data_IF_067703495450
#
_entry.id   IF_067703495450
#
_cell.length_a   1.000
_cell.length_b   1.000
_cell.length_c   1.000
_cell.angle_alpha   90.00
_cell.angle_beta   90.00
_cell.angle_gamma   90.00
#
_symmetry.space_group_name_H-M   'P 1'
#
loop_
_entity.id
_entity.type
_entity.pdbx_description
1 polymer ?
#
# COMPACT_ATOMS: atom_id res chain seq x y z
N UNK A 1 -49.39 -24.65 14.48
CA UNK A 1 -48.71 -23.63 13.38
C UNK A 1 -47.00 -24.33 14.18
N UNK A 2 -46.26 -24.49 13.36
CA UNK A 2 -44.96 -24.36 13.29
C UNK A 2 -44.21 -23.46 13.55
N UNK A 3 -43.61 -22.80 14.18
CA UNK A 3 -42.42 -21.32 13.82
C UNK A 3 -41.67 -21.82 13.29
N UNK A 4 -41.07 -21.56 11.88
CA UNK A 4 -39.73 -21.55 11.36
C UNK A 4 -38.73 -20.97 12.07
N UNK A 5 -38.01 -21.65 12.94
CA UNK A 5 -36.59 -20.42 13.28
C UNK A 5 -35.84 -20.35 12.26
N UNK A 6 -35.82 -19.34 11.95
CA UNK A 6 -34.33 -18.87 11.04
C UNK A 6 -33.02 -19.40 11.99
N UNK A 7 -31.69 -20.09 11.72
CA UNK A 7 -31.01 -19.98 12.13
C UNK A 7 -30.01 -18.72 11.86
N UNK A 8 -29.54 -18.33 13.35
CA UNK A 8 -28.93 -17.00 13.26
C UNK A 8 -27.31 -17.41 12.87
N UNK A 9 -26.78 -16.78 12.06
CA UNK A 9 -25.42 -16.41 11.36
C UNK A 9 -24.81 -16.20 12.03
N UNK A 10 -23.30 -16.77 12.71
CA UNK A 10 -23.03 -17.00 13.15
C UNK A 10 -21.03 -16.84 12.62
N UNK A 11 -19.95 -16.05 12.92
CA UNK A 11 -18.96 -15.99 12.37
C UNK A 11 -18.31 -17.02 12.53
N UNK A 12 -18.39 -18.00 13.72
CA UNK A 12 -17.76 -19.50 13.47
C UNK A 12 -18.18 -20.34 12.52
N UNK A 13 -19.60 -20.21 11.91
CA UNK A 13 -19.79 -20.38 10.54
C UNK A 13 -18.80 -20.28 9.30
N UNK A 14 -17.98 -19.04 9.43
CA UNK A 14 -17.20 -19.02 8.10
C UNK A 14 -15.57 -18.54 8.93
N UNK A 15 -14.88 -19.19 9.97
CA UNK A 15 -14.16 -18.66 10.62
C UNK A 15 -13.22 -19.66 9.67
N UNK A 16 -13.53 -20.74 9.44
CA UNK A 16 -12.52 -21.65 7.91
C UNK A 16 -12.27 -21.28 7.13
N UNK A 17 -12.98 -20.43 6.66
CA UNK A 17 -13.05 -19.81 5.09
C UNK A 17 -12.08 -19.01 4.88
N UNK A 18 -10.65 -19.27 4.08
CA UNK A 18 -9.59 -18.24 3.83
C UNK A 18 -9.96 -17.92 2.50
N UNK A 19 -10.61 -16.24 2.38
CA UNK A 19 -10.79 -15.54 1.17
C UNK A 19 -9.33 -15.71 0.33
N UNK A 20 -9.71 -16.15 -0.87
CA UNK A 20 -8.53 -16.43 -2.18
C UNK A 20 -8.40 -15.15 -3.18
N UNK A 21 -7.64 -14.24 -3.21
CA UNK A 21 -7.44 -13.22 -4.31
C UNK A 21 -7.98 -13.85 -5.90
N UNK A 22 -8.71 -13.37 -6.45
CA UNK A 22 -8.34 -13.93 -7.92
C UNK A 22 -8.14 -13.04 -8.90
N UNK A 23 -7.24 -11.96 -8.28
CA UNK A 23 -6.64 -11.21 -9.55
C UNK A 23 -7.63 -9.79 -9.35
N UNK A 24 -7.25 -8.73 -10.04
CA UNK A 24 -7.77 -7.64 -10.12
C UNK A 24 -8.63 -8.29 -11.13
N UNK A 25 -10.09 -8.21 -10.50
CA UNK A 25 -11.37 -8.10 -11.59
C UNK A 25 -12.03 -6.62 -12.59
N UNK A 26 -11.76 -7.14 -13.66
CA UNK A 26 -12.20 -6.45 -14.81
C UNK A 26 -11.32 -4.53 -14.58
N UNK A 27 -12.58 -3.69 -13.75
CA UNK A 27 -11.99 -2.33 -14.27
C UNK A 27 -11.06 -1.86 -12.97
N UNK A 28 -11.21 -2.74 -11.66
CA UNK A 28 -10.47 -1.83 -10.82
C UNK A 28 -8.87 -2.56 -10.67
N UNK A 29 -8.06 -2.87 -11.76
CA UNK A 29 -6.78 -3.42 -11.76
C UNK A 29 -6.06 -2.27 -13.00
N UNK A 30 -6.31 -0.82 -11.96
CA UNK A 30 -4.86 0.38 -12.55
C UNK A 30 -3.96 0.25 -11.76
N UNK A 31 -3.05 0.10 -12.76
CA UNK A 31 -1.88 0.71 -12.13
C UNK A 31 -1.68 1.68 -11.20
N UNK A 32 -0.97 1.70 -10.38
CA UNK A 32 -0.98 3.28 -9.42
C UNK A 32 0.50 3.24 -9.33
N UNK A 33 1.31 2.00 -9.15
CA UNK A 33 2.88 2.41 -8.80
C UNK A 33 3.44 1.13 -9.49
N UNK A 34 4.75 1.17 -9.88
CA UNK A 34 5.46 0.70 -10.38
C UNK A 34 7.10 0.17 -9.78
N UNK A 35 7.66 -0.52 -9.67
CA UNK A 35 9.45 -0.22 -9.42
C UNK A 35 9.89 -1.53 -9.57
N UNK A 36 11.32 -1.72 -9.95
CA UNK A 36 11.66 -2.75 -10.92
C UNK A 36 13.19 -2.68 -9.64
N UNK A 37 13.77 -4.15 -10.00
CA UNK A 37 15.14 -4.28 -9.09
C UNK A 37 16.04 -3.70 -10.24
N UNK A 38 17.03 -2.71 -10.25
CA UNK A 38 18.06 -2.16 -11.02
C UNK A 38 18.68 -3.20 -11.48
N UNK A 39 19.24 -4.11 -10.76
CA UNK A 39 20.49 -5.22 -11.28
C UNK A 39 19.71 -6.54 -11.50
N UNK A 40 18.53 -6.85 -11.32
CA UNK A 40 17.68 -7.77 -11.95
C UNK A 40 16.38 -7.20 -12.50
N UNK A 41 16.25 -6.86 -13.54
CA UNK A 41 14.82 -6.20 -14.34
C UNK A 41 13.68 -7.17 -14.18
N UNK A 42 14.25 -8.40 -14.08
CA UNK A 42 12.81 -9.54 -14.09
C UNK A 42 12.25 -9.61 -12.91
N UNK A 43 12.54 -9.01 -11.71
CA UNK A 43 12.06 -8.64 -10.22
C UNK A 43 11.33 -7.58 -10.54
N UNK A 44 9.78 -7.65 -10.58
CA UNK A 44 9.03 -6.43 -10.64
C UNK A 44 8.19 -6.16 -9.28
N UNK A 45 7.80 -5.08 -8.89
CA UNK A 45 6.55 -4.62 -8.41
C UNK A 45 5.26 -4.01 -8.90
N UNK A 46 4.56 -4.02 -8.96
CA UNK A 46 3.40 -3.20 -9.67
C UNK A 46 2.08 -3.36 -8.38
N UNK A 47 1.80 -2.13 -8.07
CA UNK A 47 0.69 -1.55 -7.10
C UNK A 47 -0.14 -1.11 -8.15
N UNK A 48 -1.53 -1.49 -6.98
CA UNK A 48 -2.84 -1.43 -8.03
C UNK A 48 -3.75 -0.36 -7.49
N UNK A 49 -4.73 0.16 -8.04
CA UNK A 49 -5.55 0.62 -7.19
C UNK A 49 -6.62 0.27 -5.86
N UNK A 50 -6.88 -0.83 -6.33
CA UNK A 50 -8.14 -1.93 -5.63
C UNK A 50 -7.64 -3.39 -5.82
N UNK A 51 -6.14 -3.66 -6.53
CA UNK A 51 -5.92 -5.17 -6.56
C UNK A 51 -4.75 -5.61 -5.54
N UNK A 52 -4.52 -5.06 -5.14
CA UNK A 52 -3.40 -5.25 -4.26
C UNK A 52 -1.94 -4.76 -4.64
N UNK A 53 -0.49 -5.59 -4.36
CA UNK A 53 0.31 -5.33 -4.83
C UNK A 53 1.13 -6.83 -5.44
N UNK A 54 1.67 -7.10 -6.91
CA UNK A 54 1.78 -8.20 -7.68
C UNK A 54 3.38 -8.03 -7.60
N UNK A 55 3.86 -9.09 -7.64
CA UNK A 55 5.57 -9.49 -8.11
C UNK A 55 5.02 -10.63 -8.96
N UNK A 56 6.36 -9.97 -9.81
CA UNK A 56 7.07 -10.89 -11.05
C UNK A 56 8.06 -11.01 -10.63
N UNK A 57 8.59 -12.11 -11.09
CA UNK A 57 9.89 -12.79 -11.10
C UNK A 57 10.77 -13.27 -12.61
N UNK A 58 10.17 -12.90 -13.25
CA UNK A 58 9.98 -13.17 -14.88
C UNK A 58 10.06 -12.43 -15.47
N UNK A 59 10.02 -11.36 -15.28
CA UNK A 59 10.11 -9.94 -16.31
C UNK A 59 8.72 -9.67 -16.71
N UNK A 60 7.43 -9.99 -16.08
CA UNK A 60 6.37 -9.46 -16.41
C UNK A 60 5.50 -10.54 -17.05
N UNK A 61 5.96 -11.91 -17.12
CA UNK A 61 5.27 -13.34 -17.76
C UNK A 61 4.00 -13.53 -16.48
N UNK A 62 4.52 -13.57 -15.24
CA UNK A 62 3.81 -14.45 -14.17
C UNK A 62 3.60 -13.43 -12.94
N UNK A 63 2.74 -13.27 -12.66
CA UNK A 63 2.40 -12.24 -11.24
C UNK A 63 1.76 -12.64 -10.22
N UNK A 64 2.52 -13.01 -8.86
CA UNK A 64 1.46 -13.32 -8.04
C UNK A 64 1.51 -12.62 -7.01
N UNK A 65 0.31 -12.19 -6.18
CA UNK A 65 -0.23 -11.02 -5.36
C UNK A 65 0.69 -11.55 -3.69
N UNK A 66 0.81 -10.34 -3.19
CA UNK A 66 1.75 -10.55 -1.92
C UNK A 66 1.32 -9.83 -1.23
N UNK A 67 0.25 -9.12 -1.23
CA UNK A 67 -0.54 -8.07 -0.22
C UNK A 67 -1.94 -9.15 0.32
N UNK A 68 -2.47 -9.65 0.26
CA UNK A 68 -3.77 -10.24 0.39
C UNK A 68 -3.93 -9.82 1.82
N UNK A 69 -3.00 -10.00 2.37
CA UNK A 69 -3.47 -10.45 4.11
C UNK A 69 -3.29 -8.75 4.74
N UNK A 70 -3.72 -7.93 3.82
CA UNK A 70 -3.26 -6.42 4.59
C UNK A 70 -4.35 -5.90 4.42
N UNK A 71 -4.92 -4.77 5.29
CA UNK A 71 -5.88 -4.15 5.86
C UNK A 71 -6.78 -3.37 4.41
N UNK A 72 -5.80 -3.37 3.27
CA UNK A 72 -6.25 -2.43 2.20
C UNK A 72 -5.33 -3.47 0.86
N UNK A 73 -6.33 -3.19 -0.31
CA UNK A 73 -5.48 -3.69 -1.39
C UNK A 73 -5.75 -2.00 -2.37
N UNK A 74 -5.81 -0.73 -1.37
CA UNK A 74 -5.33 -0.09 -2.47
C UNK A 74 -3.63 0.43 -2.02
N UNK A 75 -2.77 0.26 -3.39
CA UNK A 75 -1.94 1.29 -3.49
C UNK A 75 -1.24 2.67 -3.95
N UNK A 76 -1.08 3.27 -3.18
CA UNK A 76 -0.05 4.23 -4.29
C UNK A 76 0.79 4.80 -3.74
N UNK A 77 1.97 3.86 -3.49
CA UNK A 77 3.40 3.87 -3.88
C UNK A 77 3.90 2.56 -3.79
N UNK A 78 4.89 2.54 -4.36
CA UNK A 78 5.99 1.40 -4.47
C UNK A 78 7.56 1.66 -4.73
N UNK A 79 8.31 1.15 -3.36
CA UNK A 79 9.56 1.93 -3.52
C UNK A 79 10.55 0.43 -2.83
N UNK A 80 11.61 0.11 -3.73
CA UNK A 80 12.60 -0.89 -3.43
C UNK A 80 13.42 -0.26 -2.98
N UNK A 81 14.35 -0.83 -1.99
CA UNK A 81 15.45 -0.34 -1.13
C UNK A 81 16.59 -0.72 -2.11
N UNK A 82 16.93 -0.08 -3.13
CA UNK A 82 18.13 -0.65 -4.32
C UNK A 82 19.18 -1.40 -3.85
N UNK A 83 19.57 -0.89 -2.73
CA UNK A 83 20.99 -1.76 -1.89
C UNK A 83 21.11 -2.78 -1.16
N UNK A 84 19.42 -3.09 -0.69
CA UNK A 84 18.89 -4.39 -0.47
C UNK A 84 16.89 -4.67 -0.97
N UNK A 85 17.51 -5.05 -2.22
CA UNK A 85 16.35 -5.74 -2.48
C UNK A 85 15.16 -6.70 -1.90
N UNK A 86 15.72 -6.62 -0.83
CA UNK A 86 15.04 -7.79 0.00
C UNK A 86 14.00 -6.40 0.90
N UNK A 87 14.65 -4.97 0.93
CA UNK A 87 13.33 -4.31 1.90
C UNK A 87 12.44 -3.38 0.28
N UNK A 88 11.36 -3.77 0.51
CA UNK A 88 10.22 -3.32 -0.20
C UNK A 88 9.14 -2.32 1.22
N UNK A 89 9.36 -0.89 0.33
CA UNK A 89 8.31 -0.29 0.97
C UNK A 89 6.96 0.02 0.41
N UNK A 90 5.99 0.23 1.18
CA UNK A 90 4.76 0.66 0.56
C UNK A 90 3.96 1.35 0.82
N UNK A 91 3.36 2.53 0.03
CA UNK A 91 2.32 3.30 0.56
C UNK A 91 0.97 3.11 0.21
N UNK A 92 0.09 2.97 0.96
CA UNK A 92 -1.49 2.80 0.70
C UNK A 92 -2.16 3.62 0.23
N UNK A 93 -3.68 3.51 -0.24
CA UNK A 93 -4.59 4.59 -0.71
C UNK A 93 -4.36 5.56 -1.88
N UNK A 94 -4.85 5.31 -3.33
CA UNK A 94 -4.84 5.24 -4.65
C UNK A 94 -4.47 7.19 -4.64
N UNK A 95 -3.28 7.61 -5.17
CA UNK A 95 -3.27 8.92 -4.74
C UNK A 95 -3.66 9.53 -6.72
N UNK A 96 -4.38 9.19 -7.42
CA UNK A 96 -4.46 9.51 -8.59
C UNK A 96 -6.24 9.85 -8.68
N UNK A 97 -6.02 11.56 -9.18
CA UNK A 97 -7.15 11.74 -9.17
C UNK A 97 -8.61 11.25 -9.90
N UNK A 98 -9.79 10.94 -9.07
CA UNK A 98 -10.67 9.85 -9.83
C UNK A 98 -11.65 10.55 -8.52
N UNK A 99 -13.07 9.75 -9.30
CA UNK A 99 -14.66 10.01 -8.56
C UNK A 99 -14.36 8.53 -7.34
N UNK A 100 -13.20 7.33 -7.89
CA UNK A 100 -13.83 6.12 -7.22
C UNK A 100 -12.50 5.87 -6.80
N UNK A 101 -11.74 7.13 -5.74
CA UNK A 101 -10.35 6.47 -4.76
C UNK A 101 -10.58 5.97 -3.95
N UNK A 102 -9.84 4.36 -3.68
CA UNK A 102 -9.97 3.97 -2.38
C UNK A 102 -8.67 4.42 -1.15
N UNK A 103 -9.09 4.58 0.08
CA UNK A 103 -8.29 4.75 1.07
C UNK A 103 -7.52 3.86 1.21
N UNK A 104 -5.78 4.40 2.26
CA UNK A 104 -5.42 3.17 2.35
C UNK A 104 -5.35 3.31 4.00
N UNK A 105 -4.19 2.70 4.92
CA UNK A 105 -3.84 2.58 6.30
C UNK A 105 -2.68 2.35 6.27
N UNK A 106 -1.88 3.89 5.84
CA UNK A 106 -0.54 4.33 5.77
C UNK A 106 0.71 3.50 5.27
N UNK A 107 1.54 3.27 6.07
CA UNK A 107 3.14 3.01 5.25
C UNK A 107 2.89 1.41 5.92
N UNK A 108 3.92 0.54 4.73
CA UNK A 108 4.05 -0.74 5.34
C UNK A 108 5.52 -1.11 4.58
N UNK A 109 6.54 -2.02 5.52
CA UNK A 109 7.53 -2.35 5.30
C UNK A 109 7.75 -4.01 4.84
N UNK A 110 8.30 -4.37 4.46
CA UNK A 110 8.93 -5.52 4.07
C UNK A 110 10.30 -5.86 4.08
N UNK A 111 10.99 -6.98 4.57
CA UNK A 111 11.88 -7.32 4.67
C UNK A 111 12.68 -8.38 4.32
N UNK A 112 11.32 -9.38 3.25
CA UNK A 112 12.07 -10.63 2.67
C UNK A 112 11.38 -10.81 1.59
N UNK A 113 11.33 -9.35 0.83
CA UNK A 113 11.21 -9.43 -0.79
C UNK A 113 9.54 -9.58 -1.21
N UNK A 114 8.44 -9.28 0.20
CA UNK A 114 7.19 -9.20 -0.23
C UNK A 114 6.45 -10.50 0.50
N UNK A 115 7.21 -11.14 1.05
CA UNK A 115 6.79 -12.26 1.76
C UNK A 115 5.50 -12.27 3.10
N UNK A 116 6.58 -10.95 3.67
CA UNK A 116 5.80 -10.74 4.77
C UNK A 116 5.79 -8.99 5.10
N UNK A 117 4.59 -8.37 5.56
CA UNK A 117 4.39 -7.09 6.11
C UNK A 117 4.68 -6.63 7.51
N UNK A 118 4.50 -5.48 7.56
CA UNK A 118 5.16 -4.89 8.83
C UNK A 118 4.50 -3.10 8.39
N UNK A 119 3.20 -3.05 9.35
CA UNK A 119 3.25 -1.79 9.25
C UNK A 119 3.77 -0.46 10.03
N UNK A 120 3.77 0.05 9.07
CA UNK A 120 4.77 1.53 9.25
C UNK A 120 4.25 2.67 10.21
N UNK A 121 3.33 2.99 10.66
CA UNK A 121 2.37 4.13 10.52
C UNK A 121 1.77 4.86 9.48
N UNK A 122 2.09 6.11 9.96
CA UNK A 122 0.85 7.23 9.03
C UNK A 122 -0.69 6.40 8.32
N UNK A 123 -1.20 6.02 9.30
CA UNK A 123 -2.66 5.01 8.79
C UNK A 123 -3.29 6.41 8.62
N UNK A 124 -3.53 7.24 9.09
CA UNK A 124 -4.29 8.57 8.99
C UNK A 124 -4.22 9.51 7.75
N UNK A 125 -3.08 8.76 6.80
CA UNK A 125 -2.94 10.13 5.98
C UNK A 125 -3.65 9.54 4.41
N UNK A 126 -4.07 8.26 4.16
CA UNK A 126 -5.24 8.05 3.82
C UNK A 126 -4.94 7.69 2.46
N UNK A 127 -3.91 8.29 1.71
CA UNK A 127 -3.24 8.43 0.01
C UNK A 127 -1.98 8.80 0.67
N UNK A 128 -1.25 8.15 -0.07
CA UNK A 128 0.74 8.02 0.06
C UNK A 128 0.63 7.46 -1.48
N UNK A 129 1.17 8.98 -2.12
CA UNK A 129 1.62 8.78 -3.67
C UNK A 129 3.00 9.12 -3.51
N UNK A 130 3.24 8.65 -2.89
CA UNK A 130 5.02 8.95 -3.10
C UNK A 130 5.76 8.18 -2.08
N UNK A 131 6.67 7.27 -1.84
CA UNK A 131 7.56 7.28 -1.07
C UNK A 131 8.84 7.10 -1.72
N UNK A 132 10.39 7.72 -1.05
CA UNK A 132 11.45 7.88 -1.61
C UNK A 132 12.32 7.43 -0.72
N UNK A 133 13.78 6.28 -0.64
CA UNK A 133 14.51 5.80 0.29
C UNK A 133 15.57 6.50 -0.27
N UNK A 134 16.01 7.53 0.86
CA UNK A 134 17.43 7.88 0.54
C UNK A 134 18.50 6.91 0.19
N UNK A 135 19.27 7.23 -0.81
CA UNK A 135 20.31 5.82 -1.56
C UNK A 135 21.54 5.58 -0.94
N UNK A 136 21.57 6.52 0.24
CA UNK A 136 23.18 6.96 0.90
C UNK A 136 22.79 6.20 2.43
N UNK A 137 21.91 6.35 2.85
CA UNK A 137 21.15 6.14 4.07
C UNK A 137 19.57 5.95 4.59
N UNK A 138 19.55 4.40 4.20
CA UNK A 138 18.15 3.95 4.14
C UNK A 138 17.39 3.45 4.74
N UNK A 139 17.77 4.04 5.95
CA UNK A 139 17.04 4.27 7.45
C UNK A 139 16.25 5.90 7.21
N UNK A 140 16.69 6.56 5.92
CA UNK A 140 16.14 7.77 5.69
C UNK A 140 14.96 7.66 4.79
N UNK A 141 13.64 7.62 5.14
CA UNK A 141 12.56 7.49 4.16
C UNK A 141 12.24 8.84 4.02
N UNK A 142 11.15 9.19 2.72
CA UNK A 142 10.35 10.79 2.71
C UNK A 142 9.08 9.78 2.34
N UNK A 143 8.14 10.85 2.61
CA UNK A 143 6.14 9.75 1.90
C UNK A 143 5.57 10.80 1.67
N UNK A 144 5.25 11.15 0.53
CA UNK A 144 4.35 12.50 -0.08
C UNK A 144 3.19 11.70 0.39
N UNK A 145 1.78 12.48 1.18
CA UNK A 145 0.47 12.36 1.82
C UNK A 145 0.05 13.64 0.80
N UNK A 146 -0.88 12.74 0.36
CA UNK A 146 -2.21 13.85 -0.44
C UNK A 146 -3.25 13.94 0.67
N UNK A 147 -3.55 13.01 1.49
CA UNK A 147 -4.98 13.12 2.69
C UNK A 147 -6.06 12.81 2.19
N UNK A 148 -7.03 12.97 2.52
CA UNK A 148 -8.45 12.86 2.38
C UNK A 148 -8.79 13.72 1.10
N UNK A 149 -8.98 13.43 -0.44
CA UNK A 149 -9.48 14.56 -1.68
C UNK A 149 -10.71 15.06 -1.34
N UNK A 150 -11.36 14.41 -0.40
CA UNK A 150 -12.65 15.02 -0.81
C UNK A 150 -13.27 15.82 -0.01
N UNK A 151 -12.12 16.64 1.53
CA UNK A 151 -11.97 17.07 2.24
C UNK A 151 -11.14 17.77 2.71
N UNK A 152 -10.86 18.75 3.51
CA UNK A 152 -9.75 19.36 4.59
C UNK A 152 -8.90 18.49 5.38
N UNK A 153 -7.66 17.95 5.15
CA UNK A 153 -7.33 16.95 6.32
C UNK A 153 -6.39 17.33 6.28
N UNK A 154 -5.65 17.28 7.86
CA UNK A 154 -4.52 17.84 8.82
C UNK A 154 -3.59 16.55 8.07
N UNK A 155 -3.78 15.47 7.92
CA UNK A 155 -2.63 14.48 7.56
C UNK A 155 -2.11 14.58 6.42
N UNK A 156 -1.71 15.59 5.39
CA UNK A 156 -1.52 15.86 4.19
C UNK A 156 0.23 16.50 4.57
N UNK A 157 0.77 16.47 3.55
CA UNK A 157 2.41 17.15 3.19
C UNK A 157 3.75 15.64 3.00
N UNK A 158 4.70 16.64 3.46
CA UNK A 158 5.45 15.02 3.78
C UNK A 158 6.10 14.89 4.53
N UNK A 159 6.14 13.71 4.87
CA UNK A 159 6.77 12.95 6.43
C UNK A 159 8.00 12.47 5.87
N UNK A 160 8.68 12.60 7.31
CA UNK A 160 10.35 12.01 7.11
C UNK A 160 10.65 11.15 8.08
N UNK A 161 11.29 10.28 7.81
CA UNK A 161 11.66 8.98 8.97
C UNK A 161 13.03 9.15 8.92
N UNK A 162 13.86 9.03 9.89
CA UNK A 162 15.57 8.40 10.38
C UNK A 162 15.69 7.22 10.87
N UNK A 163 14.88 6.41 11.21
CA UNK A 163 15.27 5.05 12.01
C UNK A 163 14.36 3.95 11.24
N UNK A 164 14.24 4.49 9.79
CA UNK A 164 13.51 3.20 9.26
C UNK A 164 12.23 3.01 9.54
N UNK A 165 11.90 4.30 10.00
CA UNK A 165 10.14 3.96 9.44
C UNK A 165 9.70 3.80 10.74
N UNK A 166 10.60 3.60 12.38
CA UNK A 166 9.89 3.40 13.40
C UNK A 166 9.25 5.08 13.95
N UNK A 167 9.66 6.09 13.52
CA UNK A 167 8.84 7.32 13.88
C UNK A 167 8.72 8.33 12.77
N UNK A 168 8.15 9.28 12.28
CA UNK A 168 7.82 9.93 11.56
C UNK A 168 7.30 11.74 11.53
N UNK A 169 8.19 12.26 11.37
CA UNK A 169 8.15 14.21 11.41
C UNK A 169 7.99 14.31 9.96
N UNK A 170 6.42 15.06 10.40
CA UNK A 170 5.95 15.98 8.86
C UNK A 170 6.64 17.52 8.86
N UNK A 171 8.05 17.10 7.66
CA UNK A 171 8.58 17.95 7.50
C UNK A 171 8.11 19.16 6.86
N UNK A 172 6.98 19.24 5.70
CA UNK A 172 6.04 19.82 5.14
C UNK A 172 5.19 19.75 5.06
N UNK A 173 4.12 20.88 5.32
CA UNK A 173 2.67 21.03 5.41
C UNK A 173 2.64 22.37 4.86
N UNK A 174 1.82 22.51 4.05
CA UNK A 174 1.55 23.99 3.60
C UNK A 174 -0.17 24.51 4.37
N UNK A 175 -1.00 23.53 4.44
CA UNK A 175 -2.73 23.71 4.73
C UNK A 175 -3.13 21.99 4.56
N UNK A 176 -4.21 22.25 5.33
CA UNK A 176 -5.22 21.50 4.65
C UNK A 176 -6.05 21.26 3.45
N UNK A 177 -5.33 21.53 3.06
CA UNK A 177 -6.39 21.64 1.70
C UNK A 177 -5.37 20.71 0.72
N UNK A 178 -4.11 21.19 0.59
CA UNK A 178 -2.78 21.17 -0.36
C UNK A 178 -1.95 19.53 0.13
N UNK A 179 -2.00 18.92 -0.84
CA UNK A 179 -1.48 17.83 -0.61
C UNK A 179 -0.26 17.65 -1.47
N UNK A 180 0.54 16.45 -1.26
CA UNK A 180 1.84 16.06 -2.26
C UNK A 180 1.46 14.94 -3.03
N UNK A 181 1.71 14.93 -4.04
CA UNK A 181 1.57 14.20 -5.46
C UNK A 181 3.13 13.82 -5.99
#
# INVERSE_FOLDING_TARGET
MATLSAQEFSMDMVKNMTPRNIGPGGMSGRVTAIDVINNNPDVMYVGTASGGLWKSTSGGIKWNPIFEKELTASIGAVEIQQSNPSVIWVGTGEGNPRNSLNGGYGVYKSLDGGKSWMAMGLEKTRHIHRIIVDPTNPDVVYVGAIGSPWGEHPERGVFKTTDGGKTWNKILFANNKTGVA
#
